data_IF_020856943912
#
_entry.id   IF_020856943912
#
_cell.length_a   1.000
_cell.length_b   1.000
_cell.length_c   1.000
_cell.angle_alpha   90.00
_cell.angle_beta   90.00
_cell.angle_gamma   90.00
#
_symmetry.space_group_name_H-M   'P 1'
#
loop_
_entity.id
_entity.type
_entity.pdbx_description
1 polymer ?
#
# COMPACT_ATOMS: atom_id res chain seq x y z
N UNK A 1 -4.52 15.56 -6.92
CA UNK A 1 -6.27 15.85 -7.39
C UNK A 1 -6.38 17.40 -7.47
N UNK A 2 -5.91 18.13 -6.65
CA UNK A 2 -6.28 19.80 -6.35
C UNK A 2 -6.00 20.60 -7.96
N UNK A 3 -4.87 20.20 -8.23
CA UNK A 3 -3.89 21.16 -9.43
C UNK A 3 -4.65 21.12 -10.66
N UNK A 4 -5.09 19.18 -10.63
CA UNK A 4 -5.77 19.10 -12.28
C UNK A 4 -6.98 19.54 -11.96
N UNK A 5 -7.68 19.96 -10.72
CA UNK A 5 -9.30 20.46 -10.73
C UNK A 5 -9.19 21.75 -11.17
N UNK A 6 -8.44 23.03 -10.44
CA UNK A 6 -7.96 24.15 -10.55
C UNK A 6 -7.98 24.54 -12.44
N UNK A 7 -6.29 23.45 -12.84
CA UNK A 7 -6.52 23.16 -14.39
C UNK A 7 -7.75 23.14 -14.92
N UNK A 8 -8.41 22.34 -14.88
CA UNK A 8 -9.89 22.33 -15.53
C UNK A 8 -10.43 23.39 -14.93
N UNK A 9 -10.73 24.03 -14.05
CA UNK A 9 -11.68 25.23 -13.87
C UNK A 9 -10.70 26.54 -15.00
N UNK A 10 -9.78 26.67 -14.65
CA UNK A 10 -8.96 27.88 -15.34
C UNK A 10 -9.54 27.41 -17.14
N UNK A 11 -8.98 25.98 -17.52
CA UNK A 11 -10.06 25.91 -18.75
C UNK A 11 -11.43 25.93 -18.82
N UNK A 12 -12.32 26.63 -17.84
CA UNK A 12 -13.48 26.88 -17.89
C UNK A 12 -14.67 25.44 -18.26
N UNK A 13 -13.75 24.15 -17.85
CA UNK A 13 -14.95 23.08 -17.69
C UNK A 13 -15.60 23.51 -16.68
N UNK A 14 -16.81 23.10 -16.57
CA UNK A 14 -18.12 23.06 -15.83
C UNK A 14 -18.23 22.46 -14.42
N UNK A 15 -18.39 22.96 -13.47
CA UNK A 15 -18.04 21.92 -12.34
C UNK A 15 -18.58 21.13 -11.99
N UNK A 16 -20.15 20.87 -12.77
CA UNK A 16 -20.72 19.45 -13.03
C UNK A 16 -19.77 18.33 -13.60
N UNK A 17 -19.51 18.84 -14.63
CA UNK A 17 -18.64 17.99 -15.23
C UNK A 17 -17.81 17.50 -14.40
N UNK A 18 -16.51 18.16 -13.50
CA UNK A 18 -15.84 17.94 -12.79
C UNK A 18 -15.87 16.92 -12.10
N UNK A 19 -17.26 17.54 -10.91
CA UNK A 19 -17.98 16.79 -9.86
C UNK A 19 -17.72 14.93 -10.35
N UNK A 20 -18.96 14.90 -12.04
CA UNK A 20 -19.23 13.70 -12.50
C UNK A 20 -17.86 12.60 -12.52
N UNK A 21 -16.87 13.43 -13.25
CA UNK A 21 -15.17 12.58 -13.48
C UNK A 21 -14.33 11.99 -12.23
N UNK A 22 -14.83 13.03 -11.20
CA UNK A 22 -13.65 12.58 -10.29
C UNK A 22 -14.19 11.45 -9.56
N UNK A 23 -15.78 10.65 -9.16
CA UNK A 23 -15.39 9.51 -8.88
C UNK A 23 -14.92 7.86 -9.95
N UNK A 24 -14.78 8.52 -11.16
CA UNK A 24 -14.43 7.71 -12.00
C UNK A 24 -12.70 7.44 -12.33
N UNK A 25 -12.38 8.57 -12.17
CA UNK A 25 -11.31 8.56 -12.19
C UNK A 25 -10.04 7.16 -11.26
N UNK A 26 -9.17 6.55 -12.03
CA UNK A 26 -8.51 5.26 -11.58
C UNK A 26 -7.25 5.08 -11.81
N UNK A 27 -6.59 4.72 -10.84
CA UNK A 27 -5.12 4.74 -10.93
C UNK A 27 -4.35 3.63 -10.18
N UNK A 28 -4.05 2.61 -11.12
CA UNK A 28 -3.33 1.68 -10.52
C UNK A 28 -2.88 1.64 -9.25
N UNK A 29 -2.56 0.96 -8.35
CA UNK A 29 -1.53 1.06 -6.95
C UNK A 29 -1.89 2.46 -6.59
N UNK A 30 -2.91 2.74 -6.43
CA UNK A 30 -3.04 4.03 -5.63
C UNK A 30 -4.61 3.58 -5.13
N UNK A 31 -4.89 3.17 -3.94
CA UNK A 31 -5.55 2.79 -3.30
C UNK A 31 -6.80 1.91 -3.61
N UNK A 32 -6.05 1.22 -4.61
CA UNK A 32 -6.43 -0.13 -5.52
C UNK A 32 -6.66 -1.01 -5.05
N UNK A 33 -8.57 -1.12 -4.67
CA UNK A 33 -8.84 -2.95 -4.00
C UNK A 33 -8.78 -3.79 -5.04
N UNK A 34 -8.11 -5.17 -4.55
CA UNK A 34 -8.16 -6.28 -5.68
C UNK A 34 -9.59 -7.22 -5.64
N UNK A 35 -10.65 -7.05 -6.22
CA UNK A 35 -11.34 -7.84 -6.53
C UNK A 35 -11.72 -9.05 -6.66
N UNK A 36 -10.74 -9.00 -8.00
CA UNK A 36 -10.46 -10.62 -8.67
C UNK A 36 -9.43 -10.97 -9.29
N UNK A 37 -8.81 -11.93 -10.37
CA UNK A 37 -7.18 -11.70 -10.58
C UNK A 37 -6.65 -12.91 -9.18
N UNK A 38 -5.50 -13.01 -9.82
CA UNK A 38 -4.70 -14.30 -9.14
C UNK A 38 -4.46 -14.17 -8.12
N UNK A 39 -4.21 -12.93 -7.15
CA UNK A 39 -4.02 -12.45 -5.78
C UNK A 39 -5.12 -12.99 -5.69
N UNK A 40 -6.17 -12.89 -5.73
CA UNK A 40 -7.62 -13.45 -4.64
C UNK A 40 -7.33 -15.03 -4.22
N UNK A 41 -6.45 -15.68 -5.09
CA UNK A 41 -6.62 -17.19 -4.87
C UNK A 41 -5.77 -17.21 -3.63
N UNK A 42 -4.80 -16.54 -2.83
CA UNK A 42 -3.93 -16.56 -2.17
C UNK A 42 -4.86 -16.40 -0.48
N UNK A 43 -5.96 -15.28 -0.85
CA UNK A 43 -6.44 -14.92 0.28
C UNK A 43 -8.22 -15.47 0.46
N UNK A 44 -8.85 -15.03 2.56
CA UNK A 44 -9.83 -15.80 2.24
C UNK A 44 -10.48 -14.73 1.79
N UNK A 45 -12.17 -15.31 1.46
CA UNK A 45 -12.86 -14.36 1.09
C UNK A 45 -13.29 -13.54 1.52
N UNK A 46 -13.38 -13.53 3.27
CA UNK A 46 -13.16 -12.22 3.75
C UNK A 46 -11.93 -11.27 4.04
N UNK A 47 -11.21 -11.79 3.70
CA UNK A 47 -9.94 -11.07 3.69
C UNK A 47 -9.89 -9.95 2.11
N UNK A 48 -9.22 -8.51 2.50
CA UNK A 48 -9.67 -7.66 1.57
C UNK A 48 -8.32 -7.14 1.06
N UNK A 49 -7.71 -7.27 -0.23
CA UNK A 49 -6.19 -6.76 -0.33
C UNK A 49 -6.26 -4.98 -1.14
N UNK A 50 -5.71 -4.88 -0.31
CA UNK A 50 -5.33 -2.78 -1.01
C UNK A 50 -3.89 -2.68 -1.45
N UNK A 51 -3.85 -2.45 -2.25
CA UNK A 51 -2.58 -1.96 -2.83
C UNK A 51 -2.22 -0.45 -3.19
N UNK A 52 -0.75 0.17 -2.68
CA UNK A 52 -0.47 1.63 -2.34
C UNK A 52 0.55 1.76 -2.58
N UNK A 53 0.88 2.49 -4.20
CA UNK A 53 2.24 2.66 -3.96
C UNK A 53 2.71 4.02 -3.31
N UNK A 54 2.08 4.59 -2.06
CA UNK A 54 2.98 5.51 -0.97
C UNK A 54 4.39 4.78 -0.73
N UNK A 55 4.92 6.23 -1.04
CA UNK A 55 6.42 5.96 -0.24
C UNK A 55 7.58 7.41 -0.32
N UNK A 56 6.44 8.61 0.06
CA UNK A 56 7.14 9.80 0.42
C UNK A 56 6.02 10.11 1.81
N UNK A 57 6.30 11.25 2.84
CA UNK A 57 6.19 11.26 4.17
C UNK A 57 4.32 11.80 3.89
N UNK A 58 4.35 12.59 2.67
CA UNK A 58 2.94 13.16 2.29
C UNK A 58 2.46 12.08 1.78
N UNK A 59 2.60 11.32 1.12
CA UNK A 59 1.61 9.98 0.44
C UNK A 59 1.37 9.17 1.78
N UNK A 60 2.32 8.65 2.27
CA UNK A 60 2.44 8.10 3.70
C UNK A 60 1.14 8.41 5.03
N UNK A 61 1.33 9.92 4.71
CA UNK A 61 -0.26 10.50 6.30
C UNK A 61 -1.06 10.32 5.12
N UNK A 62 -1.31 10.92 3.36
CA UNK A 62 -2.77 10.25 2.90
C UNK A 62 -2.86 9.13 3.28
N UNK A 63 -2.21 7.95 2.97
CA UNK A 63 -2.64 6.35 3.12
C UNK A 63 -3.17 6.08 4.18
N UNK A 64 -2.04 6.57 5.22
CA UNK A 64 -2.76 6.60 6.69
C UNK A 64 -4.09 7.48 7.45
N UNK A 65 -4.37 8.30 6.47
CA UNK A 65 -6.11 8.56 6.84
C UNK A 65 -7.10 8.09 5.97
N UNK A 66 -6.03 7.32 5.10
CA UNK A 66 -7.67 6.88 4.53
C UNK A 66 -7.55 4.92 5.49
N UNK A 67 -6.58 4.59 5.85
CA UNK A 67 -6.61 2.78 6.75
C UNK A 67 -7.20 3.63 7.42
N UNK A 68 -6.79 4.70 8.31
CA UNK A 68 -7.66 4.99 9.84
C UNK A 68 -9.08 4.51 9.91
N UNK A 69 -10.12 4.79 9.00
CA UNK A 69 -11.09 4.67 8.58
C UNK A 69 -11.67 3.26 8.61
N UNK A 70 -10.95 1.93 8.32
CA UNK A 70 -11.35 0.71 7.88
C UNK A 70 -11.34 0.37 9.64
N UNK A 71 -12.41 -0.10 9.85
CA UNK A 71 -12.90 -0.91 11.28
C UNK A 71 -12.31 -2.38 11.02
N UNK A 72 -11.42 -2.86 10.50
CA UNK A 72 -10.85 -4.16 10.28
C UNK A 72 -9.44 -4.34 11.20
N UNK A 73 -8.97 -5.48 11.79
CA UNK A 73 -7.95 -5.60 11.72
C UNK A 73 -6.82 -4.72 10.06
N UNK A 74 -5.57 -4.27 10.12
CA UNK A 74 -5.14 -4.42 9.03
C UNK A 74 -3.36 -4.97 9.22
N UNK A 75 -2.98 -5.40 8.46
CA UNK A 75 -1.76 -6.06 7.94
C UNK A 75 -1.17 -5.52 6.56
N UNK A 76 0.40 -5.49 6.96
CA UNK A 76 1.01 -4.65 5.76
C UNK A 76 1.90 -5.89 5.18
N UNK A 77 2.13 -5.67 3.73
CA UNK A 77 3.34 -6.31 3.25
C UNK A 77 4.09 -5.20 2.70
N UNK A 78 5.16 -4.89 3.16
CA UNK A 78 5.94 -3.38 2.75
C UNK A 78 7.39 -3.96 2.15
N UNK A 79 7.41 -2.88 1.11
CA UNK A 79 8.63 -3.12 -0.22
C UNK A 79 9.25 -1.61 -0.07
N UNK A 80 10.21 -1.63 -0.03
CA UNK A 80 10.81 0.15 -0.33
C UNK A 80 11.76 0.23 -0.58
N UNK A 81 11.97 1.23 -1.48
CA UNK A 81 13.08 1.56 -1.84
C UNK A 81 14.19 2.83 -0.70
N UNK A 82 15.81 2.55 -0.71
CA UNK A 82 16.75 2.82 0.29
C UNK A 82 16.30 4.47 -0.01
N UNK A 83 16.15 5.82 -0.96
CA UNK A 83 16.14 6.63 -0.89
C UNK A 83 15.23 7.21 -0.93
N UNK A 84 14.25 6.96 -0.61
CA UNK A 84 12.88 7.08 -0.29
C UNK A 84 12.67 7.19 1.96
N UNK A 85 13.45 7.61 2.33
CA UNK A 85 13.39 7.59 3.42
C UNK A 85 12.88 6.42 4.42
N UNK A 86 12.61 5.43 4.67
CA UNK A 86 11.83 3.80 5.22
C UNK A 86 11.42 4.74 6.68
N UNK A 87 12.62 5.03 7.49
CA UNK A 87 12.15 5.25 8.86
C UNK A 87 11.11 6.18 8.84
N UNK A 88 11.58 7.34 8.05
CA UNK A 88 10.79 8.75 8.14
C UNK A 88 8.69 8.69 7.69
N UNK A 89 8.70 7.20 6.80
CA UNK A 89 7.90 7.22 6.02
C UNK A 89 6.65 6.11 6.70
N UNK A 90 7.37 5.19 7.47
CA UNK A 90 6.74 4.40 8.26
C UNK A 90 5.70 5.04 9.52
N UNK A 91 6.76 5.90 9.80
CA UNK A 91 5.99 7.11 11.47
C UNK A 91 4.87 7.40 11.28
N UNK A 92 4.61 7.62 10.19
CA UNK A 92 2.99 8.37 9.91
C UNK A 92 1.88 7.18 9.95
N UNK A 93 2.38 5.84 10.53
CA UNK A 93 0.90 4.98 10.34
C UNK A 93 0.86 4.82 11.44
N UNK A 94 1.56 5.38 12.63
CA UNK A 94 1.04 5.17 14.30
C UNK A 94 0.59 4.11 14.66
N UNK A 95 1.39 2.71 14.56
CA UNK A 95 1.12 1.67 15.16
C UNK A 95 -0.51 0.94 14.42
N UNK A 96 -1.09 1.36 13.50
CA UNK A 96 -2.07 1.17 13.01
C UNK A 96 -2.06 -0.82 12.23
N UNK A 97 -0.60 -0.79 11.89
CA UNK A 97 -1.19 -2.18 11.53
C UNK A 97 -0.24 -3.19 12.69
N UNK A 98 -1.57 -4.33 12.99
CA UNK A 98 -1.38 -5.34 13.51
C UNK A 98 -0.08 -6.03 13.53
N UNK A 99 0.43 -6.06 12.00
CA UNK A 99 1.55 -7.04 11.66
C UNK A 99 2.39 -6.40 10.56
N UNK A 100 4.29 -6.50 10.50
CA UNK A 100 4.43 -5.79 9.11
C UNK A 100 5.35 -7.11 8.52
N UNK A 101 5.02 -7.82 7.48
CA UNK A 101 5.66 -8.55 6.67
C UNK A 101 6.88 -7.32 6.10
N UNK A 102 7.71 -7.66 6.10
CA UNK A 102 9.18 -6.84 4.87
C UNK A 102 9.23 -7.79 3.56
N UNK A 103 9.03 -6.77 2.72
CA UNK A 103 9.28 -7.79 1.25
C UNK A 103 10.20 -6.80 0.44
N UNK A 104 11.93 -7.75 -0.47
CA UNK A 104 12.43 -6.75 -1.37
C UNK A 104 12.00 -6.88 -2.51
N UNK A 105 11.93 -5.55 -3.01
CA UNK A 105 11.06 -5.33 -4.16
C UNK A 105 12.02 -5.79 -5.61
N UNK A 106 11.55 -7.26 -5.96
CA UNK A 106 12.10 -7.37 -7.39
C UNK A 106 12.60 -6.62 -8.27
N UNK A 107 13.82 -6.90 -9.20
CA UNK A 107 14.81 -6.43 -10.16
C UNK A 107 14.62 -4.77 -9.55
N UNK A 108 14.56 -4.60 -8.30
CA UNK A 108 14.90 -2.88 -7.80
C UNK A 108 16.38 -2.93 -7.67
N UNK A 109 17.13 -1.86 -7.35
CA UNK A 109 18.52 -2.12 -7.52
C UNK A 109 18.84 -1.54 -5.81
N UNK A 110 17.84 -0.50 -6.11
CA UNK A 110 17.80 0.61 -4.97
C UNK A 110 16.99 -0.18 -3.70
N UNK A 111 16.47 -1.55 -4.11
CA UNK A 111 15.83 -1.93 -2.76
C UNK A 111 16.52 -1.92 -1.45
N UNK A 112 15.66 -1.70 -0.50
CA UNK A 112 15.60 -2.40 0.83
C UNK A 112 15.68 -3.57 1.21
N UNK A 113 16.49 -4.21 1.59
CA UNK A 113 16.33 -5.90 2.11
C UNK A 113 15.53 -5.79 2.80
N UNK A 114 14.81 -7.07 3.10
CA UNK A 114 14.05 -7.43 4.28
C UNK A 114 14.34 -7.27 6.04
N UNK A 115 15.34 -7.87 5.84
CA UNK A 115 16.35 -7.46 7.29
C UNK A 115 15.98 -5.78 7.47
N UNK A 116 16.66 -5.15 6.73
CA UNK A 116 16.60 -3.86 6.95
C UNK A 116 15.24 -2.98 7.07
N UNK A 117 14.26 -3.46 6.26
CA UNK A 117 12.85 -3.20 6.41
C UNK A 117 12.04 -2.74 7.59
N UNK A 118 12.78 -4.63 8.41
CA UNK A 118 12.05 -5.32 9.75
C UNK A 118 13.30 -4.53 10.75
N UNK A 119 14.04 -4.26 10.57
CA UNK A 119 14.86 -3.23 11.93
C UNK A 119 13.95 -2.20 11.99
N UNK A 120 13.99 -1.25 10.79
CA UNK A 120 13.39 -0.67 11.03
C UNK A 120 11.35 -0.52 11.56
N UNK A 121 11.34 -1.30 11.26
CA UNK A 121 9.43 -1.12 11.76
C UNK A 121 10.16 -2.26 13.29
N UNK A 122 10.56 -3.10 13.68
CA UNK A 122 10.74 -3.64 14.94
C UNK A 122 11.09 -2.33 16.22
N UNK A 123 12.00 -1.29 15.55
CA UNK A 123 12.45 -0.18 16.05
C UNK A 123 11.06 0.63 16.44
N UNK A 124 10.15 0.92 15.59
CA UNK A 124 8.77 1.40 15.41
C UNK A 124 7.75 0.66 16.08
N UNK A 125 8.15 -0.21 17.31
CA UNK A 125 6.90 -1.33 18.16
C UNK A 125 6.31 -2.08 17.27
N UNK A 126 6.38 -2.73 15.76
CA UNK A 126 5.64 -3.25 14.61
C UNK A 126 5.96 -4.74 15.46
N UNK A 127 4.98 -5.79 15.44
CA UNK A 127 5.32 -7.05 15.08
C UNK A 127 5.48 -6.99 14.00
N UNK A 128 6.95 -7.46 13.50
CA UNK A 128 7.96 -8.19 12.01
C UNK A 128 7.95 -9.51 11.87
N UNK A 129 7.95 -9.75 10.66
CA UNK A 129 8.21 -10.62 9.81
C UNK A 129 9.04 -10.61 8.79
N UNK A 130 9.82 -11.19 7.66
CA UNK A 130 10.52 -11.32 6.48
C UNK A 130 9.96 -12.31 6.04
N UNK A 131 9.50 -12.26 4.46
CA UNK A 131 9.59 -12.97 3.44
C UNK A 131 10.37 -12.53 1.99
N UNK A 132 10.31 -13.97 1.51
CA UNK A 132 11.09 -13.82 0.01
C UNK A 132 10.49 -12.48 -0.89
N UNK A 133 9.32 -12.96 -0.68
CA UNK A 133 8.02 -12.68 -2.10
C UNK A 133 6.86 -12.53 -1.16
N UNK A 134 5.76 -11.73 -2.38
CA UNK A 134 4.63 -11.36 -1.23
C UNK A 134 3.67 -12.45 -1.54
N UNK A 135 3.81 -13.91 -1.95
CA UNK A 135 3.17 -14.78 -2.21
C UNK A 135 2.91 -15.52 -0.52
N UNK A 136 4.41 -15.41 -0.18
CA UNK A 136 4.56 -16.04 0.86
C UNK A 136 4.21 -14.86 2.12
N UNK A 137 4.73 -13.80 1.91
CA UNK A 137 4.06 -12.85 2.92
C UNK A 137 2.48 -12.79 3.32
N UNK A 138 1.77 -13.22 1.86
CA UNK A 138 0.77 -13.55 2.37
C UNK A 138 0.35 -14.37 3.48
N UNK A 139 0.84 -15.69 2.59
CA UNK A 139 0.84 -16.54 3.75
C UNK A 139 1.30 -16.48 5.29
N UNK A 140 1.82 -15.69 5.80
CA UNK A 140 2.34 -15.42 6.83
C UNK A 140 0.91 -14.16 7.64
N UNK A 141 0.32 -13.60 6.93
CA UNK A 141 -0.89 -13.13 7.49
C UNK A 141 -1.88 -13.70 6.73
N UNK A 142 -2.35 -14.43 6.19
CA UNK A 142 -3.68 -14.92 5.74
C UNK A 142 -4.39 -15.77 7.37
N UNK A 143 -5.63 -15.78 7.60
CA UNK A 143 -5.93 -16.21 8.71
C UNK A 143 -7.36 -16.85 8.57
N UNK A 144 -8.46 -17.52 9.52
CA UNK A 144 -10.10 -17.56 9.20
C UNK A 144 -10.90 -15.55 9.56
N UNK A 145 -10.03 -14.79 10.29
CA UNK A 145 -10.42 -14.04 10.72
C UNK A 145 -10.53 -12.47 9.52
N UNK A 146 -11.30 -11.86 9.65
CA UNK A 146 -11.53 -11.08 8.91
C UNK A 146 -11.02 -9.57 8.72
N UNK A 147 -10.16 -9.31 7.83
CA UNK A 147 -8.62 -8.60 7.76
C UNK A 147 -8.24 -7.44 6.21
N UNK A 148 -7.90 -6.77 6.67
CA UNK A 148 -7.41 -6.29 5.76
C UNK A 148 -5.50 -6.62 5.07
N UNK A 149 -5.42 -6.84 3.89
CA UNK A 149 -3.49 -6.80 3.70
C UNK A 149 -3.49 -5.73 3.16
N UNK A 150 -2.73 -4.62 3.18
CA UNK A 150 -2.32 -3.41 2.38
C UNK A 150 -0.73 -3.70 2.42
N UNK A 151 -0.72 -3.64 0.77
CA UNK A 151 0.65 -3.38 0.55
C UNK A 151 0.86 -2.34 -0.16
N UNK A 152 2.56 -1.67 0.47
CA UNK A 152 2.81 -0.52 0.56
C UNK A 152 4.06 -0.44 0.56
N UNK A 153 4.78 1.44 -0.21
CA UNK A 153 6.42 1.63 0.08
C UNK A 153 6.39 1.53 -1.01
N UNK A 154 6.63 1.70 -2.39
CA UNK A 154 6.75 1.69 -4.08
C UNK A 154 5.97 1.31 -4.68
N UNK A 155 5.88 2.05 -5.91
CA UNK A 155 5.22 2.15 -6.81
C UNK A 155 5.78 0.90 -8.12
N UNK A 156 6.96 0.50 -8.03
CA UNK A 156 7.96 -0.47 -8.67
C UNK A 156 7.34 -1.85 -7.96
N UNK A 157 7.13 -2.25 -6.14
CA UNK A 157 6.78 -2.95 -5.84
C UNK A 157 5.37 -3.36 -6.08
N UNK A 158 4.63 -2.21 -6.15
CA UNK A 158 2.93 -2.17 -6.33
C UNK A 158 3.05 -3.30 -7.95
N UNK A 159 3.95 -2.45 -9.29
CA UNK A 159 3.34 -2.73 -10.21
C UNK A 159 3.98 -4.06 -10.92
N UNK A 160 5.01 -4.63 -9.51
CA UNK A 160 5.19 -6.45 -9.82
C UNK A 160 4.21 -7.32 -9.21
N UNK A 161 4.05 -6.70 -8.05
CA UNK A 161 2.12 -7.53 -7.58
C UNK A 161 1.60 -7.73 -8.51
N UNK A 162 1.37 -6.48 -9.32
CA UNK A 162 0.16 -6.27 -10.63
C UNK A 162 0.68 -7.08 -11.54
N UNK A 163 1.65 -7.38 -12.14
CA UNK A 163 2.00 -8.20 -13.02
C UNK A 163 1.45 -9.30 -13.01
N UNK A 164 1.83 -10.13 -11.62
CA UNK A 164 1.33 -11.80 -11.50
C UNK A 164 -0.11 -11.70 -10.75
N UNK A 165 -1.10 -10.46 -11.07
CA UNK A 165 -2.53 -10.57 -10.84
C UNK A 165 -3.62 -10.94 -11.93
#
# INVERSE_FOLDING_TARGET
MGLAIKIALDLKIKSTIIEKTIPKIFFEGRLQYIKKGKLRRFVLKNEKIILDGAHSNTSGKNLYNYLKTIKLPIYCIWGMQKNKFPSEFLKNFKGIFKKIVTVKIPNEKNSCTTAELKKIASHQNYRTETAKDFKQAIKKITSKEPKVICFMGSLYFIGSVLKEN
#
